data_IF_690406920713
#
_entry.id   IF_690406920713
#
_cell.length_a   1.000
_cell.length_b   1.000
_cell.length_c   1.000
_cell.angle_alpha   90.00
_cell.angle_beta   90.00
_cell.angle_gamma   90.00
#
_symmetry.space_group_name_H-M   'P 1'
#
loop_
_entity.id
_entity.type
_entity.pdbx_description
1 polymer ?
#
# COMPACT_ATOMS: atom_id res chain seq x y z
N UNK A 1 -8.86 -18.16 -24.35
CA UNK A 1 -9.38 -16.85 -24.42
C UNK A 1 -11.11 -16.96 -23.45
N UNK A 2 -11.20 -16.48 -22.48
CA UNK A 2 -12.94 -16.97 -22.17
C UNK A 2 -13.94 -15.45 -22.95
N UNK A 3 -13.40 -14.60 -23.03
CA UNK A 3 -14.53 -13.63 -23.07
C UNK A 3 -13.07 -12.28 -23.77
N UNK A 4 -13.71 -11.78 -24.66
CA UNK A 4 -13.65 -10.59 -25.11
C UNK A 4 -14.48 -9.53 -25.23
N UNK A 5 -14.44 -8.23 -24.31
CA UNK A 5 -15.49 -7.18 -24.56
C UNK A 5 -14.95 -6.01 -25.04
N UNK A 6 -15.29 -5.51 -26.25
CA UNK A 6 -15.09 -3.94 -26.39
C UNK A 6 -15.75 -2.87 -25.00
N UNK A 7 -14.96 -2.33 -24.57
CA UNK A 7 -15.90 -1.18 -23.05
C UNK A 7 -15.51 0.59 -23.87
N UNK A 8 -16.12 1.04 -24.09
CA UNK A 8 -16.05 1.97 -24.16
C UNK A 8 -16.06 3.17 -22.90
N UNK A 9 -15.49 3.94 -22.67
CA UNK A 9 -15.67 4.54 -21.56
C UNK A 9 -14.34 6.39 -21.64
N UNK A 10 -15.57 7.19 -21.59
CA UNK A 10 -15.29 8.41 -21.97
C UNK A 10 -15.62 8.67 -23.35
N UNK A 11 -14.26 9.21 -24.61
CA UNK A 11 -14.22 9.06 -25.62
C UNK A 11 -13.38 8.06 -26.25
N UNK A 12 -13.01 6.70 -25.08
CA UNK A 12 -11.86 5.43 -25.50
C UNK A 12 -12.63 4.62 -25.22
N UNK A 13 -12.47 3.69 -26.48
CA UNK A 13 -12.51 2.52 -26.58
C UNK A 13 -11.15 1.67 -26.18
N UNK A 14 -12.00 0.35 -25.24
CA UNK A 14 -10.82 -0.40 -24.68
C UNK A 14 -11.34 -2.21 -24.93
N UNK A 15 -10.55 -2.54 -25.09
CA UNK A 15 -10.42 -4.17 -25.89
C UNK A 15 -9.98 -4.88 -24.40
N UNK A 16 -11.02 -5.23 -23.14
CA UNK A 16 -11.09 -6.01 -22.05
C UNK A 16 -10.70 -7.46 -22.61
N UNK A 17 -10.04 -8.38 -22.38
CA UNK A 17 -9.61 -9.58 -22.94
C UNK A 17 -9.25 -10.25 -21.35
N UNK A 18 -10.57 -11.62 -21.27
CA UNK A 18 -9.92 -11.93 -20.09
C UNK A 18 -9.46 -13.87 -20.59
N UNK A 19 -8.73 -13.58 -19.75
CA UNK A 19 -7.82 -15.22 -20.20
C UNK A 19 -8.40 -16.32 -18.81
N UNK A 20 -8.72 -17.03 -19.46
CA UNK A 20 -8.69 -18.51 -18.36
C UNK A 20 -7.50 -19.11 -18.09
N UNK A 21 -6.88 -19.41 -17.13
CA UNK A 21 -5.75 -19.37 -16.91
C UNK A 21 -6.28 -20.99 -15.81
N UNK A 22 -5.96 -22.23 -16.35
CA UNK A 22 -6.47 -23.94 -15.60
C UNK A 22 -5.26 -23.61 -14.42
N UNK A 23 -5.86 -23.32 -13.37
CA UNK A 23 -4.46 -23.72 -12.29
C UNK A 23 -4.80 -25.09 -11.98
N UNK A 24 -3.37 -25.19 -12.10
CA UNK A 24 -3.27 -26.68 -11.95
C UNK A 24 -2.98 -26.61 -10.05
N UNK A 25 -3.32 -28.10 -9.93
CA UNK A 25 -2.98 -28.58 -8.37
C UNK A 25 -2.01 -28.50 -7.99
N UNK A 26 -1.18 -27.54 -7.14
CA UNK A 26 -0.14 -27.74 -6.83
C UNK A 26 -0.15 -28.24 -5.33
N UNK A 27 0.50 -29.64 -5.16
CA UNK A 27 0.69 -30.03 -3.74
C UNK A 27 1.55 -29.39 -3.47
N UNK A 28 1.29 -28.57 -1.75
CA UNK A 28 2.51 -27.94 -1.22
C UNK A 28 3.67 -28.60 -0.59
N UNK A 29 4.77 -28.40 -1.02
CA UNK A 29 5.93 -28.96 -0.86
C UNK A 29 6.10 -28.88 0.16
N UNK A 30 5.79 -27.78 1.13
CA UNK A 30 6.18 -26.87 2.53
C UNK A 30 5.33 -25.89 2.64
N UNK A 31 5.13 -25.46 3.60
CA UNK A 31 5.17 -24.26 4.63
C UNK A 31 6.38 -23.22 4.48
N UNK A 32 5.71 -21.65 4.91
CA UNK A 32 6.20 -20.82 4.97
C UNK A 32 5.29 -20.09 5.89
N UNK A 33 5.61 -19.43 7.57
CA UNK A 33 5.42 -18.82 7.95
C UNK A 33 5.74 -17.70 7.55
N UNK A 34 4.76 -16.58 7.45
CA UNK A 34 4.59 -14.97 7.71
C UNK A 34 4.26 -14.29 8.52
N UNK A 35 5.17 -13.46 9.47
CA UNK A 35 4.49 -13.12 10.65
C UNK A 35 4.45 -11.22 9.87
N UNK A 36 3.95 -10.25 10.17
CA UNK A 36 3.67 -8.76 9.34
C UNK A 36 3.25 -7.88 10.76
N UNK A 37 4.35 -7.10 11.23
CA UNK A 37 4.21 -6.14 12.25
C UNK A 37 4.93 -4.95 11.64
N UNK A 38 4.67 -4.20 12.57
CA UNK A 38 4.75 -2.53 12.52
C UNK A 38 6.40 -2.03 12.17
N UNK A 39 7.27 -3.40 12.96
CA UNK A 39 8.49 -2.91 12.93
C UNK A 39 9.27 -3.84 11.99
N UNK A 40 8.59 -4.87 12.18
CA UNK A 40 9.63 -5.87 10.84
C UNK A 40 8.62 -7.04 10.53
N UNK A 41 9.06 -7.48 8.97
CA UNK A 41 8.06 -8.72 8.63
C UNK A 41 9.34 -9.68 9.28
N UNK A 42 8.73 -10.97 9.52
CA UNK A 42 9.27 -12.11 9.98
C UNK A 42 9.29 -13.24 8.81
N UNK A 43 9.61 -13.92 8.16
CA UNK A 43 9.29 -14.82 6.85
C UNK A 43 10.48 -15.90 7.47
N UNK A 44 9.61 -17.36 7.62
CA UNK A 44 10.60 -18.69 7.96
C UNK A 44 9.75 -19.67 8.30
N UNK A 45 10.83 -20.70 7.97
CA UNK A 45 10.32 -22.35 7.73
C UNK A 45 10.50 -22.49 9.40
N UNK A 46 10.97 -22.36 9.84
CA UNK A 46 11.38 -23.19 11.56
C UNK A 46 12.23 -21.55 12.65
N UNK A 47 12.74 -21.82 13.10
CA UNK A 47 13.19 -20.99 14.39
C UNK A 47 14.79 -20.77 14.50
N UNK A 48 15.03 -21.75 12.62
CA UNK A 48 16.97 -21.28 12.58
C UNK A 48 16.71 -20.74 11.09
N UNK A 49 15.57 -20.96 10.10
CA UNK A 49 15.83 -20.46 8.74
C UNK A 49 14.63 -19.42 8.49
N UNK A 50 15.01 -18.46 9.22
CA UNK A 50 13.99 -17.33 9.11
C UNK A 50 14.87 -16.08 8.93
N UNK A 51 14.07 -14.46 7.94
CA UNK A 51 14.53 -13.60 7.57
C UNK A 51 13.40 -12.22 8.51
N UNK A 52 14.39 -11.70 8.81
CA UNK A 52 13.38 -10.72 9.28
C UNK A 52 14.05 -9.03 8.49
N UNK A 53 12.93 -8.48 7.89
CA UNK A 53 12.93 -7.57 7.12
C UNK A 53 11.86 -6.05 7.96
N UNK A 54 13.04 -5.54 8.14
CA UNK A 54 12.50 -3.85 8.86
C UNK A 54 11.38 -3.42 8.17
N UNK A 55 10.71 -2.50 8.78
CA UNK A 55 9.71 -2.04 7.71
C UNK A 55 9.99 -0.42 8.85
N UNK A 56 9.04 0.32 7.42
CA UNK A 56 8.88 2.13 7.98
C UNK A 56 7.47 2.13 8.62
N UNK A 57 6.72 1.34 8.72
CA UNK A 57 5.50 1.50 9.13
C UNK A 57 5.03 1.89 10.40
N UNK A 58 6.05 2.45 11.09
CA UNK A 58 5.69 2.85 12.43
C UNK A 58 6.12 4.62 11.82
N UNK A 59 6.79 4.96 11.23
CA UNK A 59 7.39 5.98 10.82
C UNK A 59 5.85 6.25 10.01
N UNK A 60 5.40 5.97 8.83
CA UNK A 60 4.84 6.28 8.39
C UNK A 60 3.05 6.13 9.34
N UNK A 61 2.88 5.04 10.41
CA UNK A 61 1.79 5.34 10.85
C UNK A 61 1.50 6.90 11.76
N UNK A 62 2.89 7.55 12.58
CA UNK A 62 3.10 8.21 12.69
C UNK A 62 2.94 9.57 12.09
N UNK A 63 3.29 9.68 10.89
CA UNK A 63 2.91 10.74 9.91
C UNK A 63 1.73 10.85 9.83
N UNK A 64 1.05 10.14 9.31
CA UNK A 64 -0.49 10.05 9.32
C UNK A 64 -1.50 10.13 10.78
N UNK A 65 -1.23 9.62 11.85
CA UNK A 65 -1.61 10.06 12.98
C UNK A 65 -1.38 11.85 13.09
N UNK A 66 -0.55 12.37 12.65
CA UNK A 66 0.22 13.76 12.68
C UNK A 66 -0.99 14.51 11.95
N UNK A 67 -0.86 13.70 10.78
CA UNK A 67 -1.64 14.58 9.00
C UNK A 67 -2.97 14.57 9.86
N UNK A 68 -3.74 13.92 10.20
CA UNK A 68 -5.30 13.62 10.51
C UNK A 68 -5.18 14.07 11.85
N UNK A 69 -4.34 14.77 12.37
CA UNK A 69 -4.52 15.75 13.72
C UNK A 69 -4.93 17.07 13.48
N UNK A 70 -3.50 17.61 12.13
CA UNK A 70 -3.48 18.52 12.04
C UNK A 70 -4.68 19.35 10.87
N UNK A 71 -5.28 18.33 10.05
CA UNK A 71 -6.61 18.37 9.52
C UNK A 71 -8.23 18.74 10.40
N UNK A 72 -7.71 17.69 11.56
CA UNK A 72 -9.10 17.89 12.39
C UNK A 72 -9.27 19.13 12.63
N UNK A 73 -8.08 19.76 13.31
CA UNK A 73 -7.35 21.31 14.36
C UNK A 73 -8.24 21.86 13.03
N UNK A 74 -7.51 22.42 11.85
CA UNK A 74 -7.79 23.13 10.99
C UNK A 74 -8.55 22.64 9.64
N UNK A 75 -9.59 21.80 9.64
CA UNK A 75 -10.54 21.73 8.75
C UNK A 75 -10.35 22.48 7.18
N UNK A 76 -11.03 23.21 7.23
CA UNK A 76 -11.14 24.45 6.46
C UNK A 76 -9.57 25.19 5.73
N UNK A 77 -8.57 25.15 6.91
CA UNK A 77 -7.57 26.15 6.47
C UNK A 77 -6.25 25.38 6.26
N UNK A 78 -6.35 23.82 6.57
CA UNK A 78 -4.91 23.32 6.06
C UNK A 78 -4.60 22.95 5.07
N UNK A 79 -5.44 23.06 3.80
CA UNK A 79 -4.99 22.88 2.41
C UNK A 79 -4.48 24.59 2.24
N UNK A 80 -4.89 25.49 2.66
CA UNK A 80 -4.65 26.59 1.88
C UNK A 80 -3.42 28.11 2.78
N UNK A 81 -3.45 27.33 4.24
CA UNK A 81 -2.19 27.74 4.68
C UNK A 81 -0.69 27.11 4.72
N UNK A 82 0.01 27.63 3.98
CA UNK A 82 1.65 27.37 3.68
C UNK A 82 2.06 26.59 5.09
N UNK A 83 1.86 27.56 6.05
CA UNK A 83 2.23 27.45 7.85
C UNK A 83 1.84 26.29 8.39
N UNK A 84 0.85 25.82 7.77
CA UNK A 84 0.29 24.07 8.76
C UNK A 84 1.00 23.27 7.65
N UNK A 85 0.74 23.60 6.15
CA UNK A 85 1.26 22.68 5.00
C UNK A 85 2.56 22.34 5.47
N UNK A 86 3.52 23.46 5.49
CA UNK A 86 4.88 23.05 6.36
C UNK A 86 5.16 22.10 7.44
N UNK A 87 4.17 21.94 8.09
CA UNK A 87 4.24 21.14 9.58
C UNK A 87 3.83 19.56 9.25
N UNK A 88 3.41 19.30 7.92
CA UNK A 88 3.36 17.75 7.62
C UNK A 88 4.66 17.49 7.11
N UNK A 89 5.36 15.71 7.73
CA UNK A 89 6.98 15.52 7.71
C UNK A 89 7.12 15.54 6.31
N UNK A 90 6.14 15.19 5.08
CA UNK A 90 6.50 14.99 3.79
C UNK A 90 6.62 16.13 2.84
N UNK A 91 5.89 17.26 2.99
CA UNK A 91 5.80 18.19 2.75
C UNK A 91 6.78 19.35 3.03
N UNK A 92 7.94 19.20 2.59
CA UNK A 92 8.86 20.56 2.84
C UNK A 92 8.43 21.69 2.43
N UNK A 93 8.89 22.80 2.69
CA UNK A 93 8.64 23.91 2.23
C UNK A 93 8.67 24.21 0.90
N UNK A 94 8.35 24.44 0.08
CA UNK A 94 8.72 24.88 -1.79
C UNK A 94 9.29 26.42 -1.37
N UNK A 95 10.57 26.42 -1.30
CA UNK A 95 11.65 27.56 -1.73
C UNK A 95 11.08 28.25 -2.39
#
# INVERSE_FOLDING_TARGET
MKEARLVAKDDKAFLEVVFGKQLKKVEPKSSVAVDIDMGEIVVGRDDINYVRIPTRLEEVHHCKSLAENLQKKYQRRWRENKRILARFPFFPPKG
#
